data_IF_340028670477
#
_entry.id   IF_340028670477
#
_cell.length_a   1.000
_cell.length_b   1.000
_cell.length_c   1.000
_cell.angle_alpha   90.00
_cell.angle_beta   90.00
_cell.angle_gamma   90.00
#
_symmetry.space_group_name_H-M   'P 1'
#
loop_
_entity.id
_entity.type
_entity.pdbx_description
1 polymer ?
#
# COMPACT_ATOMS: atom_id res chain seq x y z
N UNK A 1 10.21 -12.88 -15.20
CA UNK A 1 9.89 -12.89 -14.03
C UNK A 1 10.62 -12.35 -12.86
N UNK A 2 10.39 -10.60 -12.81
CA UNK A 2 10.61 -9.46 -11.70
C UNK A 2 10.77 -10.09 -10.36
N UNK A 3 11.37 -9.03 -9.54
CA UNK A 3 11.23 -9.39 -8.42
C UNK A 3 10.62 -8.16 -8.00
N UNK A 4 9.63 -9.51 -7.34
CA UNK A 4 8.12 -8.26 -6.73
C UNK A 4 8.46 -8.30 -4.86
N UNK A 5 9.40 -8.58 -4.55
CA UNK A 5 9.11 -8.49 -3.11
C UNK A 5 8.93 -7.00 -2.59
N UNK A 6 9.14 -5.93 -3.17
CA UNK A 6 8.42 -4.74 -2.83
C UNK A 6 6.82 -4.73 -3.03
N UNK A 7 6.05 -5.23 -4.08
CA UNK A 7 4.56 -5.38 -4.04
C UNK A 7 4.30 -6.05 -3.01
N UNK A 8 5.08 -7.01 -2.63
CA UNK A 8 4.45 -7.82 -1.50
C UNK A 8 4.17 -7.56 -0.10
N UNK A 9 5.34 -7.03 0.17
CA UNK A 9 5.73 -6.07 1.00
C UNK A 9 5.02 -5.14 1.53
N UNK A 10 4.51 -3.83 0.57
CA UNK A 10 3.43 -3.12 0.03
C UNK A 10 2.53 -3.72 0.66
N UNK A 11 1.68 -4.88 -0.09
CA UNK A 11 0.39 -5.55 0.40
C UNK A 11 0.21 -6.32 1.79
N UNK A 12 1.35 -6.62 2.14
CA UNK A 12 1.43 -6.90 2.99
C UNK A 12 1.35 -6.26 4.59
N UNK A 13 1.80 -4.95 4.27
CA UNK A 13 2.01 -3.99 5.49
C UNK A 13 0.26 -3.36 5.18
N UNK A 14 -0.17 -3.33 4.50
CA UNK A 14 -1.55 -2.76 4.19
C UNK A 14 -2.68 -3.87 4.67
N UNK A 15 -2.54 -4.99 4.27
CA UNK A 15 -3.07 -6.30 5.25
C UNK A 15 -2.88 -6.11 6.72
N UNK A 16 -1.75 -5.86 7.53
CA UNK A 16 -1.30 -5.91 8.59
C UNK A 16 -2.41 -4.78 9.29
N UNK A 17 -2.13 -3.46 8.70
CA UNK A 17 -3.05 -2.46 9.09
C UNK A 17 -4.52 -2.12 9.09
N UNK A 18 -5.04 -3.68 7.87
CA UNK A 18 -6.43 -3.72 8.22
C UNK A 18 -7.23 -4.48 9.29
N UNK A 19 -6.13 -5.46 9.50
CA UNK A 19 -5.99 -5.97 11.13
C UNK A 19 -6.06 -5.07 12.36
N UNK A 20 -5.55 -4.19 12.31
CA UNK A 20 -5.65 -3.32 13.55
C UNK A 20 -6.79 -2.00 13.43
N UNK A 21 -7.07 -1.75 12.34
CA UNK A 21 -8.39 -1.12 11.98
C UNK A 21 -9.94 -2.43 11.78
N UNK A 22 -9.64 -3.06 12.33
CA UNK A 22 -10.42 -4.02 12.51
C UNK A 22 -10.83 -4.72 14.22
N UNK A 23 -9.75 -4.28 14.76
CA UNK A 23 -9.61 -4.43 15.92
C UNK A 23 -10.28 -2.91 16.92
N UNK A 24 -9.72 -1.85 15.80
CA UNK A 24 -10.27 -0.32 16.55
C UNK A 24 -11.65 -0.42 16.00
N UNK A 25 -12.15 -0.79 15.41
CA UNK A 25 -14.01 -0.92 14.71
C UNK A 25 -14.72 -1.89 15.96
N UNK A 26 -13.73 -2.68 17.10
CA UNK A 26 -14.63 -3.78 17.79
C UNK A 26 -15.33 -2.39 19.18
N UNK A 27 -14.88 -1.30 19.12
CA UNK A 27 -14.99 -0.35 20.09
C UNK A 27 -16.30 -0.02 19.80
N UNK A 28 -16.91 1.09 20.83
CA UNK A 28 -18.08 1.65 20.68
C UNK A 28 -17.81 2.72 19.61
N UNK A 29 -18.51 3.27 18.57
CA UNK A 29 -18.29 3.89 17.88
C UNK A 29 -17.52 5.28 17.98
N UNK A 30 -18.14 5.96 19.03
CA UNK A 30 -17.71 7.57 19.41
C UNK A 30 -16.09 6.84 20.13
N UNK A 31 -15.68 6.06 20.62
CA UNK A 31 -14.77 5.66 20.79
C UNK A 31 -13.80 5.31 19.72
N UNK A 32 -14.21 4.34 18.75
CA UNK A 32 -13.21 4.24 17.59
C UNK A 32 -12.78 5.23 16.68
N UNK A 33 -14.13 6.17 16.82
CA UNK A 33 -13.78 7.32 15.81
C UNK A 33 -12.66 8.23 16.35
N UNK A 34 -12.60 8.24 17.60
CA UNK A 34 -11.70 9.17 18.39
C UNK A 34 -10.18 8.20 18.60
N UNK A 35 -10.10 7.21 18.39
CA UNK A 35 -8.91 6.28 18.97
C UNK A 35 -8.20 6.73 17.11
N UNK A 36 -8.80 6.42 16.17
CA UNK A 36 -8.23 6.61 14.95
C UNK A 36 -7.94 8.14 14.20
N UNK A 37 -8.81 9.15 14.74
CA UNK A 37 -8.64 10.61 14.34
C UNK A 37 -7.09 10.82 15.21
N UNK A 38 -6.50 9.93 16.20
CA UNK A 38 -5.30 10.44 16.72
C UNK A 38 -4.21 9.26 16.22
N UNK A 39 -4.63 8.05 15.62
CA UNK A 39 -3.77 6.92 15.52
C UNK A 39 -3.03 7.41 14.08
N UNK A 40 -1.38 7.49 14.29
CA UNK A 40 -0.47 7.56 12.71
C UNK A 40 -0.71 6.65 12.00
N UNK A 41 -0.95 5.39 12.81
CA UNK A 41 -1.24 3.77 11.66
C UNK A 41 -1.89 4.33 10.55
N UNK A 42 -3.28 4.94 11.11
CA UNK A 42 -4.21 5.50 9.75
C UNK A 42 -3.30 6.37 9.00
N UNK A 43 -3.14 7.63 9.42
CA UNK A 43 -2.25 8.82 8.43
C UNK A 43 -1.13 7.63 7.29
N UNK A 44 -0.59 6.78 8.13
CA UNK A 44 0.28 5.91 7.44
C UNK A 44 -0.17 5.29 6.48
N UNK A 45 -1.54 4.38 6.86
CA UNK A 45 -1.85 3.39 6.01
C UNK A 45 -2.16 4.21 4.36
N UNK A 46 -3.58 5.24 4.96
CA UNK A 46 -3.79 6.20 3.87
C UNK A 46 -2.60 6.95 2.91
N UNK A 47 -1.60 7.30 3.40
CA UNK A 47 -0.13 7.73 2.79
C UNK A 47 -0.03 6.88 1.59
N UNK A 48 0.09 5.20 2.43
CA UNK A 48 1.34 4.97 1.59
C UNK A 48 0.17 4.19 0.39
N UNK A 49 -1.05 3.92 0.70
CA UNK A 49 -2.06 3.36 -0.15
C UNK A 49 -2.18 3.98 -1.24
N UNK A 50 -2.36 5.47 -0.84
CA UNK A 50 -2.16 6.89 -2.28
C UNK A 50 -0.96 6.57 -2.78
N UNK A 51 0.20 6.36 -2.48
CA UNK A 51 1.08 6.57 -2.93
C UNK A 51 1.11 4.95 -3.98
N UNK A 52 0.99 4.07 -3.62
CA UNK A 52 0.67 2.79 -4.48
C UNK A 52 -0.15 2.83 -5.46
N UNK A 53 -0.93 2.76 -5.18
CA UNK A 53 -2.03 3.14 -6.12
C UNK A 53 -2.11 4.31 -7.36
N UNK A 54 -1.35 5.70 -6.65
CA UNK A 54 -1.31 6.44 -8.06
C UNK A 54 0.02 6.45 -8.61
N UNK A 55 1.21 5.55 -8.12
CA UNK A 55 2.33 5.10 -8.57
C UNK A 55 1.87 4.16 -10.07
N UNK A 56 1.23 2.66 -9.61
CA UNK A 56 0.58 1.91 -10.51
C UNK A 56 -0.48 2.27 -11.78
N UNK A 57 -0.97 3.46 -11.03
CA UNK A 57 -1.90 4.34 -12.52
C UNK A 57 -1.40 5.16 -13.13
N UNK A 58 -0.13 6.32 -12.76
CA UNK A 58 0.64 6.53 -13.78
C UNK A 58 2.23 5.74 -14.22
N UNK A 59 2.41 4.74 -13.84
CA UNK A 59 3.63 4.06 -14.15
C UNK A 59 3.73 2.55 -14.77
N UNK A 60 2.53 2.09 -14.43
CA UNK A 60 2.22 0.65 -14.56
C UNK A 60 1.01 -0.08 -15.55
N UNK A 61 -0.17 0.64 -15.46
CA UNK A 61 -1.54 0.41 -16.51
C UNK A 61 -1.07 1.01 -17.67
N UNK A 62 -0.64 2.18 -18.20
CA UNK A 62 -0.74 3.33 -19.52
C UNK A 62 0.29 2.26 -20.07
N UNK A 63 1.53 1.77 -20.12
CA UNK A 63 2.09 0.95 -20.90
C UNK A 63 1.57 -0.65 -20.97
N UNK A 64 1.53 -0.95 -19.65
CA UNK A 64 0.50 -2.48 -20.34
C UNK A 64 -0.70 -2.42 -21.19
N UNK A 65 -1.51 -1.53 -20.49
CA UNK A 65 -2.43 -1.45 -22.04
C UNK A 65 -2.34 -1.12 -23.14
N UNK A 66 -1.01 -0.45 -23.46
CA UNK A 66 -0.81 -0.61 -24.96
C UNK A 66 -0.18 -1.43 -25.33
N UNK A 67 0.80 -2.36 -24.40
CA UNK A 67 1.30 -3.45 -24.81
C UNK A 67 -0.01 -4.79 -25.54
N UNK A 68 -0.75 -4.44 -24.45
CA UNK A 68 -2.30 -5.30 -24.31
C UNK A 68 -3.18 -4.92 -25.57
N UNK A 69 -2.80 -3.88 -26.34
CA UNK A 69 -3.97 -3.04 -27.40
C UNK A 69 -5.26 -4.52 -27.68
N UNK A 70 -4.65 -5.79 -28.37
CA UNK A 70 -5.27 -6.47 -29.25
C UNK A 70 -5.28 -7.74 -28.53
N UNK A 71 -5.62 -7.51 -26.68
CA UNK A 71 -5.83 -8.77 -26.12
C UNK A 71 -7.17 -8.27 -25.59
N UNK A 72 -8.36 -8.13 -26.03
CA UNK A 72 -9.50 -7.99 -25.00
C UNK A 72 -9.61 -8.27 -23.53
N UNK A 73 -9.49 -9.62 -23.56
CA UNK A 73 -9.13 -10.07 -22.18
C UNK A 73 -8.23 -9.21 -20.74
N UNK A 74 -7.46 -9.33 -21.51
CA UNK A 74 -6.31 -8.51 -20.77
C UNK A 74 -6.78 -7.33 -20.88
N UNK A 75 -7.16 -6.36 -21.40
CA UNK A 75 -7.46 -4.94 -21.05
C UNK A 75 -8.86 -5.01 -20.29
N UNK A 76 -9.53 -5.77 -19.93
CA UNK A 76 -10.60 -5.95 -19.07
C UNK A 76 -9.68 -6.33 -17.49
N UNK A 77 -9.04 -6.94 -17.54
CA UNK A 77 -8.00 -7.08 -16.34
C UNK A 77 -7.57 -5.42 -16.20
N UNK A 78 -7.24 -4.91 -16.75
CA UNK A 78 -6.61 -3.30 -16.81
C UNK A 78 -7.95 -2.66 -16.31
N UNK A 79 -9.15 -2.73 -16.71
CA UNK A 79 -10.02 -2.27 -16.47
C UNK A 79 -10.46 -2.42 -15.15
N UNK A 80 -10.76 -3.65 -14.58
CA UNK A 80 -10.98 -4.29 -13.49
C UNK A 80 -9.59 -3.22 -12.62
N UNK A 81 -8.37 -3.43 -12.47
CA UNK A 81 -7.68 -2.94 -11.60
C UNK A 81 -7.89 -1.48 -11.58
N UNK A 82 -8.21 -0.55 -12.44
CA UNK A 82 -8.43 0.53 -12.06
C UNK A 82 -9.74 1.03 -11.60
N UNK A 83 -10.45 0.41 -11.56
CA UNK A 83 -12.21 -0.09 -10.68
C UNK A 83 -12.36 -0.39 -10.06
N UNK A 84 -11.15 -0.98 -9.55
CA UNK A 84 -11.01 -1.70 -8.03
C UNK A 84 -10.10 -0.53 -6.99
N UNK A 85 -9.19 0.00 -7.68
CA UNK A 85 -8.67 1.36 -7.55
C UNK A 85 -9.54 2.44 -6.71
N UNK A 86 -10.59 2.94 -7.58
CA UNK A 86 -11.49 4.19 -7.70
C UNK A 86 -12.71 3.32 -6.53
N UNK A 87 -13.06 2.17 -6.17
CA UNK A 87 -13.91 1.60 -5.53
C UNK A 87 -13.74 1.76 -4.23
N UNK A 88 -11.99 1.48 -3.85
CA UNK A 88 -11.59 1.76 -2.39
C UNK A 88 -11.28 3.20 -2.06
N UNK A 89 -11.95 4.28 -2.29
CA UNK A 89 -11.09 5.82 -1.80
C UNK A 89 -12.63 6.09 -1.38
N UNK A 90 -13.80 5.36 -1.62
CA UNK A 90 -14.90 6.18 -0.33
C UNK A 90 -15.08 5.41 0.45
N UNK A 91 -14.45 4.66 0.91
CA UNK A 91 -14.67 3.75 2.13
C UNK A 91 -13.56 4.10 3.13
N UNK A 92 -12.53 5.16 2.18
CA UNK A 92 -11.50 5.71 3.57
C UNK A 92 -12.12 7.21 3.70
N UNK A 93 -12.78 8.01 2.56
CA UNK A 93 -13.67 9.50 2.51
C UNK A 93 -14.36 9.13 4.24
N UNK A 94 -15.49 8.29 3.69
CA UNK A 94 -16.33 7.75 4.81
C UNK A 94 -15.75 7.47 6.35
N UNK A 95 -14.89 7.06 6.40
CA UNK A 95 -13.86 6.67 7.80
C UNK A 95 -13.67 7.97 8.10
N UNK A 96 -12.74 8.85 7.14
CA UNK A 96 -12.48 10.16 7.74
C UNK A 96 -13.73 11.13 8.20
N UNK A 97 -14.42 11.21 7.59
CA UNK A 97 -15.59 12.09 7.74
C UNK A 97 -16.62 11.68 9.18
N UNK A 98 -16.42 10.25 9.44
CA UNK A 98 -16.18 9.78 10.85
C UNK A 98 -17.97 9.89 11.49
N UNK A 99 -18.84 10.19 10.07
CA UNK A 99 -20.12 10.19 10.40
C UNK A 99 -21.30 8.47 10.29
N UNK A 100 -20.55 7.60 9.54
CA UNK A 100 -20.63 6.51 9.58
C UNK A 100 -20.40 5.01 10.95
N UNK A 101 -20.82 3.96 11.24
CA UNK A 101 -20.49 2.99 11.96
C UNK A 101 -19.16 3.06 11.58
N UNK A 102 -17.76 2.73 12.17
CA UNK A 102 -16.65 2.38 11.94
C UNK A 102 -16.89 1.08 11.90
N UNK A 103 -17.18 0.33 12.16
CA UNK A 103 -17.37 -1.43 11.46
C UNK A 103 -18.04 -1.86 10.55
N UNK A 104 -18.47 -0.85 9.92
CA UNK A 104 -19.42 -1.32 8.41
C UNK A 104 -18.20 -1.09 7.20
N UNK A 105 -17.49 0.51 7.90
CA UNK A 105 -16.52 0.83 6.87
C UNK A 105 -15.53 0.32 6.70
N UNK A 106 -14.88 -0.31 7.98
CA UNK A 106 -14.03 -1.12 7.66
C UNK A 106 -13.98 -2.25 7.61
N UNK A 107 -15.01 -3.11 7.33
CA UNK A 107 -14.79 -4.19 6.90
C UNK A 107 -15.57 -3.93 5.20
N UNK A 108 -16.02 -3.30 4.90
CA UNK A 108 -16.17 -2.66 3.04
C UNK A 108 -14.53 -2.25 2.59
N UNK A 109 -13.93 -2.15 3.08
CA UNK A 109 -12.72 -1.32 3.04
C UNK A 109 -11.62 -2.89 2.83
N UNK A 110 -11.46 -3.45 4.11
CA UNK A 110 -10.91 -4.98 4.30
C UNK A 110 -11.39 -6.12 3.28
N UNK A 111 -12.63 -5.98 2.69
CA UNK A 111 -13.26 -6.70 2.17
C UNK A 111 -12.50 -6.46 0.02
N UNK A 112 -12.99 -4.89 -0.06
CA UNK A 112 -12.24 -4.38 -1.20
C UNK A 112 -10.68 -4.55 -1.38
N UNK A 113 -9.71 -4.02 -0.47
CA UNK A 113 -8.67 -3.88 -0.40
C UNK A 113 -8.06 -5.52 -0.37
N UNK A 114 -8.66 -6.18 0.91
CA UNK A 114 -8.08 -7.55 0.45
C UNK A 114 -8.00 -8.31 -0.76
N UNK A 115 -9.20 -8.13 -1.59
CA UNK A 115 -10.01 -8.26 -2.99
C UNK A 115 -8.73 -7.71 -4.04
N UNK A 116 -8.46 -6.83 -3.77
CA UNK A 116 -7.60 -5.84 -4.84
C UNK A 116 -6.33 -6.89 -4.83
N UNK A 117 -5.61 -6.83 -4.24
CA UNK A 117 -4.35 -7.05 -3.61
C UNK A 117 -4.37 -8.48 -3.51
N UNK A 118 -4.91 -9.69 -3.92
CA UNK A 118 -4.70 -10.85 -4.11
C UNK A 118 -5.10 -10.45 -5.81
N UNK A 119 -6.26 -10.24 -6.27
CA UNK A 119 -6.33 -10.23 -7.59
C UNK A 119 -4.98 -9.55 -8.51
N UNK A 120 -4.36 -8.59 -8.02
CA UNK A 120 -3.22 -8.37 -8.36
C UNK A 120 -2.28 -8.91 -8.23
N UNK A 121 -2.00 -9.35 -6.79
CA UNK A 121 -1.22 -10.33 -6.74
C UNK A 121 -1.09 -11.86 -8.16
N UNK A 122 -2.22 -12.53 -8.14
CA UNK A 122 -2.43 -13.60 -8.51
C UNK A 122 -2.53 -13.34 -10.54
N UNK A 123 -3.35 -12.00 -10.78
CA UNK A 123 -3.72 -12.22 -12.34
C UNK A 123 -2.22 -11.01 -13.04
N UNK A 124 -2.64 -9.84 -12.31
CA UNK A 124 -1.97 -8.50 -12.91
C UNK A 124 -0.38 -8.54 -12.94
N UNK A 125 0.41 -9.07 -11.39
CA UNK A 125 1.63 -9.33 -11.83
C UNK A 125 2.56 -10.36 -12.27
N UNK A 126 1.83 -11.34 -12.61
CA UNK A 126 2.22 -12.52 -13.98
C UNK A 126 2.19 -12.24 -15.08
N UNK A 127 1.16 -10.81 -15.45
CA UNK A 127 0.55 -10.56 -17.19
C UNK A 127 1.72 -9.36 -16.49
N UNK A 128 2.31 -8.31 -15.81
CA UNK A 128 3.47 -7.35 -16.28
C UNK A 128 4.42 -8.45 -16.64
N UNK A 129 5.01 -9.15 -15.61
CA UNK A 129 6.05 -10.06 -16.13
C UNK A 129 6.03 -10.64 -17.40
N UNK A 130 5.00 -11.05 -18.27
CA UNK A 130 4.95 -11.34 -19.74
C UNK A 130 5.23 -10.10 -20.63
N UNK A 131 4.50 -8.65 -20.30
CA UNK A 131 4.14 -7.50 -20.79
C UNK A 131 5.20 -6.70 -20.64
N UNK A 132 5.80 -6.17 -20.03
CA UNK A 132 6.44 -5.19 -19.67
C UNK A 132 7.98 -5.29 -19.48
N UNK A 133 9.11 -4.75 -19.81
CA UNK A 133 9.99 -4.31 -20.16
C UNK A 133 11.05 -3.67 -18.91
N UNK A 134 11.89 -4.15 -18.51
CA UNK A 134 13.07 -4.38 -17.24
C UNK A 134 13.31 -2.58 -17.01
N UNK A 135 13.59 -1.43 -18.67
CA UNK A 135 13.27 -0.33 -18.14
C UNK A 135 11.64 0.48 -17.92
N UNK A 136 10.44 -0.22 -18.05
CA UNK A 136 9.15 0.39 -17.51
C UNK A 136 9.27 -0.48 -15.84
N UNK A 137 9.87 -1.31 -15.32
CA UNK A 137 9.68 -1.46 -14.56
C UNK A 137 10.67 -0.75 -13.68
N UNK A 138 12.07 -0.92 -13.91
CA UNK A 138 12.40 0.31 -13.73
C UNK A 138 11.86 1.62 -12.93
N UNK A 139 11.23 2.61 -14.37
CA UNK A 139 10.50 3.86 -14.38
C UNK A 139 9.43 3.33 -13.13
N UNK A 140 8.77 2.13 -12.84
CA UNK A 140 7.75 2.46 -11.87
C UNK A 140 8.41 2.39 -10.49
N UNK A 141 9.04 1.81 -10.24
CA UNK A 141 10.17 1.62 -9.01
C UNK A 141 10.84 3.49 -9.05
N UNK A 142 10.73 3.90 -9.91
CA UNK A 142 11.33 5.19 -9.83
C UNK A 142 10.07 6.45 -9.47
N UNK A 143 9.07 6.27 -10.07
CA UNK A 143 7.55 6.76 -9.43
C UNK A 143 7.81 6.82 -8.09
N UNK A 144 7.36 5.85 -7.70
CA UNK A 144 6.75 5.14 -6.24
C UNK A 144 8.14 5.54 -5.23
N UNK A 145 9.26 5.28 -5.60
CA UNK A 145 10.38 6.12 -4.91
C UNK A 145 10.12 7.65 -4.78
N UNK A 146 9.62 8.47 -6.01
CA UNK A 146 9.69 9.78 -6.00
C UNK A 146 8.00 10.13 -5.14
N UNK A 147 7.38 9.53 -5.26
CA UNK A 147 6.33 9.51 -4.58
C UNK A 147 6.10 9.48 -2.85
N UNK A 148 6.92 8.42 -2.38
CA UNK A 148 7.50 8.66 -0.96
C UNK A 148 8.31 9.95 -1.17
N UNK A 149 8.98 10.36 -1.63
CA UNK A 149 9.70 11.72 -0.87
C UNK A 149 9.91 11.93 0.55
N UNK A 150 9.18 13.32 0.65
CA UNK A 150 9.41 13.33 2.50
C UNK A 150 9.02 12.35 3.18
N UNK A 151 7.87 11.42 2.61
CA UNK A 151 7.54 10.86 3.91
C UNK A 151 7.78 9.07 4.12
N UNK A 152 9.24 8.95 2.90
CA UNK A 152 10.14 7.74 3.23
C UNK A 152 10.91 7.51 4.60
N UNK A 153 10.94 8.40 5.62
CA UNK A 153 11.23 8.67 6.37
C UNK A 153 10.46 7.64 7.78
N UNK A 154 8.96 7.76 7.61
CA UNK A 154 7.76 7.55 7.87
C UNK A 154 7.56 5.91 7.14
N UNK A 155 7.27 5.89 5.99
CA UNK A 155 6.50 4.86 5.32
C UNK A 155 7.68 3.68 5.03
N UNK A 156 8.61 3.57 4.74
CA UNK A 156 9.87 3.10 5.10
C UNK A 156 10.06 1.39 5.95
N UNK A 157 9.83 2.29 7.86
CA UNK A 157 10.06 1.79 8.69
C UNK A 157 8.73 0.96 8.65
N UNK A 158 7.60 1.58 8.58
CA UNK A 158 6.05 0.96 8.45
C UNK A 158 6.41 -0.02 7.62
N UNK A 159 6.46 -0.14 6.28
CA UNK A 159 6.42 -0.84 5.02
C UNK A 159 7.14 -2.42 5.34
N UNK A 160 8.35 -2.26 6.71
CA UNK A 160 9.39 -2.87 6.75
C UNK A 160 9.17 -3.74 8.30
N UNK A 161 8.08 -3.11 8.94
CA UNK A 161 7.28 -4.24 10.52
C UNK A 161 6.91 -5.03 9.80
N UNK A 162 7.49 -6.42 10.36
CA UNK A 162 6.64 -7.74 9.99
C UNK A 162 7.41 -8.36 8.91
N UNK A 163 8.01 -7.42 8.16
CA UNK A 163 8.78 -8.12 6.97
C UNK A 163 9.67 -9.34 7.06
N UNK A 164 10.01 -10.39 6.88
CA UNK A 164 11.72 -11.37 7.11
C UNK A 164 12.49 -10.75 6.62
N UNK A 165 13.25 -11.32 7.06
CA UNK A 165 14.99 -10.59 7.05
C UNK A 165 15.30 -10.53 5.58
N UNK A 166 15.35 -11.43 4.95
CA UNK A 166 15.27 -11.29 3.33
C UNK A 166 15.13 -10.48 2.60
N UNK A 167 13.57 -10.47 2.70
CA UNK A 167 12.64 -9.19 2.03
C UNK A 167 12.63 -7.66 2.62
N UNK A 168 13.08 -7.39 3.99
CA UNK A 168 13.51 -6.24 4.39
C UNK A 168 14.85 -5.71 4.27
N UNK A 169 16.31 -6.90 4.03
CA UNK A 169 17.67 -6.59 3.26
C UNK A 169 17.12 -6.39 1.58
N UNK A 170 16.66 -6.64 0.79
CA UNK A 170 16.49 -6.59 -0.52
C UNK A 170 15.56 -4.91 -0.33
N UNK A 171 14.68 -4.63 0.03
CA UNK A 171 13.81 -3.45 0.19
C UNK A 171 15.38 -2.15 0.71
N UNK A 172 15.78 -2.43 1.48
CA UNK A 172 17.18 -1.81 1.95
C UNK A 172 18.01 -1.46 1.04
N UNK A 173 18.77 -2.44 0.09
CA UNK A 173 19.55 -2.54 -0.59
C UNK A 173 18.98 -1.55 -1.53
N UNK A 174 18.00 -1.03 -1.80
CA UNK A 174 17.54 0.16 -2.91
C UNK A 174 18.14 1.52 -2.75
N UNK A 175 17.93 1.58 -1.19
CA UNK A 175 18.14 2.67 -0.67
C UNK A 175 19.35 3.31 -1.03
N UNK A 176 20.20 4.79 -0.88
CA UNK A 176 21.33 4.92 -1.42
C UNK A 176 22.01 5.06 0.42
N UNK A 177 23.46 5.12 0.45
CA UNK A 177 24.04 4.62 1.58
C UNK A 177 23.73 5.63 2.64
N UNK A 178 23.53 7.66 2.41
CA UNK A 178 23.13 7.68 3.57
C UNK A 178 21.06 7.51 4.09
N UNK A 179 20.87 7.05 3.22
CA UNK A 179 19.71 6.77 3.45
C UNK A 179 19.05 5.50 4.19
N UNK A 180 20.18 4.19 3.92
CA UNK A 180 20.20 3.45 4.83
C UNK A 180 20.65 3.57 6.08
N UNK A 181 21.58 4.53 6.27
CA UNK A 181 22.23 4.83 7.67
C UNK A 181 21.20 5.39 8.40
N UNK A 182 20.81 6.23 7.81
CA UNK A 182 19.39 7.52 8.26
C UNK A 182 18.34 6.33 8.75
N UNK A 183 17.90 5.16 8.35
CA UNK A 183 17.12 4.21 8.32
C UNK A 183 17.32 3.07 10.06
N UNK A 184 18.56 3.26 9.72
CA UNK A 184 19.13 2.49 11.06
C UNK A 184 19.04 3.32 12.11
N UNK A 185 19.34 4.40 11.81
CA UNK A 185 19.92 5.52 13.40
C UNK A 185 18.98 6.03 13.85
N UNK A 186 17.86 6.42 12.69
CA UNK A 186 17.05 7.56 13.05
C UNK A 186 15.32 7.13 12.67
N UNK A 187 15.05 6.33 11.57
CA UNK A 187 13.74 6.29 11.09
C UNK A 187 13.23 5.23 11.92
N UNK A 188 14.03 3.83 11.97
CA UNK A 188 13.41 2.91 12.60
C UNK A 188 13.06 3.06 13.74
N UNK A 189 14.35 3.52 14.57
CA UNK A 189 14.01 3.59 16.01
C UNK A 189 12.68 4.59 16.34
N UNK A 190 12.62 5.86 15.16
CA UNK A 190 11.34 6.74 15.33
C UNK A 190 10.12 6.17 15.74
N UNK A 191 10.10 5.28 14.20
CA UNK A 191 8.89 4.63 13.84
C UNK A 191 8.35 3.23 14.99
N UNK A 192 9.32 3.07 15.61
CA UNK A 192 8.78 1.72 16.53
C UNK A 192 8.91 3.06 18.12
N UNK A 193 9.21 3.81 18.23
CA UNK A 193 8.78 4.85 19.15
C UNK A 193 7.07 5.58 18.89
N UNK A 194 6.51 5.28 17.67
CA UNK A 194 5.00 5.97 17.81
C UNK A 194 3.94 4.59 18.43
N UNK A 195 3.42 5.37 18.62
CA UNK A 195 2.18 4.31 19.40
C UNK A 195 1.03 4.73 17.79
N UNK A 196 1.14 3.83 17.27
CA UNK A 196 0.33 3.84 16.16
C UNK A 196 -1.17 3.89 15.77
N UNK A 197 -1.25 2.73 17.06
CA UNK A 197 -2.92 2.48 17.65
C UNK A 197 -2.90 2.83 18.81
N UNK A 198 -2.96 4.37 19.43
CA UNK A 198 -3.91 4.25 20.46
C UNK A 198 -4.45 3.68 21.41
N UNK A 199 -4.14 3.42 22.42
CA UNK A 199 -5.59 2.28 23.05
C UNK A 199 -6.04 1.09 22.54
N UNK A 200 -5.20 0.35 21.50
CA UNK A 200 -4.83 -0.87 21.31
C UNK A 200 -4.35 -1.84 22.52
#
# INVERSE_FOLDING_TARGET
MYDWTAMYVMHNALRRELEHLAKVATHDDDEAHRILAEAPGWDLFKTALHIHHTAEDEALWPPMRKALANNPDALALMDAMEAEHAAIDPAIEAIDAGKEPLSALVDTLTTALTTHLSHEEEAALPLIDETLTPDQIATFGQVHGAKLGPNAPRVIPWLLDGADDQSAATMLAVLPEPARTAYETTWHPTYTSLNRWPTL
#
